data_IF_150928141534
#
_entry.id   IF_150928141534
#
_cell.length_a   1.000
_cell.length_b   1.000
_cell.length_c   1.000
_cell.angle_alpha   90.00
_cell.angle_beta   90.00
_cell.angle_gamma   90.00
#
_symmetry.space_group_name_H-M   'P 1'
#
loop_
_entity.id
_entity.type
_entity.pdbx_description
1 polymer ?
#
# COMPACT_ATOMS: atom_id res chain seq x y z
N UNK A 1 16.15 5.54 -43.09
CA UNK A 1 15.33 6.46 -42.47
C UNK A 1 14.06 6.80 -41.91
N UNK A 2 13.10 6.23 -43.32
CA UNK A 2 11.58 6.21 -42.67
C UNK A 2 11.12 5.41 -41.73
N UNK A 3 11.74 3.64 -41.69
CA UNK A 3 11.58 2.99 -40.31
C UNK A 3 12.04 2.79 -39.34
N UNK A 4 12.89 3.48 -38.83
CA UNK A 4 13.29 4.22 -37.30
C UNK A 4 12.59 5.34 -36.88
N UNK A 5 12.02 5.99 -37.22
CA UNK A 5 10.92 7.12 -37.38
C UNK A 5 9.47 6.28 -37.40
N UNK A 6 9.64 5.04 -37.70
CA UNK A 6 8.06 4.70 -37.54
C UNK A 6 8.24 4.00 -36.34
N UNK A 7 9.07 2.98 -36.20
CA UNK A 7 9.02 2.67 -34.53
C UNK A 7 9.29 3.54 -33.31
N UNK A 8 10.06 4.33 -33.50
CA UNK A 8 10.06 5.73 -32.36
C UNK A 8 8.64 6.15 -32.30
N UNK A 9 7.62 5.88 -33.27
CA UNK A 9 6.50 6.35 -33.16
C UNK A 9 5.49 5.39 -32.34
N UNK A 10 5.72 3.92 -32.86
CA UNK A 10 4.77 2.77 -32.50
C UNK A 10 5.61 2.66 -30.80
N UNK A 11 7.00 3.09 -30.43
CA UNK A 11 6.88 2.72 -28.93
C UNK A 11 6.27 3.95 -27.97
N UNK A 12 6.43 4.99 -28.63
CA UNK A 12 5.90 6.27 -28.12
C UNK A 12 4.25 5.97 -27.97
N UNK A 13 3.33 5.04 -28.91
CA UNK A 13 2.67 4.63 -28.69
C UNK A 13 1.95 3.48 -27.57
N UNK A 14 2.67 2.68 -27.64
CA UNK A 14 3.18 1.65 -26.78
C UNK A 14 2.95 1.90 -24.96
N UNK A 15 4.12 3.10 -24.56
CA UNK A 15 4.17 3.95 -23.71
C UNK A 15 2.88 4.70 -23.63
N UNK A 16 2.30 5.58 -23.71
CA UNK A 16 0.31 5.94 -23.96
C UNK A 16 -0.10 4.78 -23.72
N UNK A 17 -0.58 3.84 -24.46
CA UNK A 17 -1.51 2.84 -24.22
C UNK A 17 -1.10 2.39 -22.46
N UNK A 18 0.03 1.99 -22.68
CA UNK A 18 0.21 1.22 -20.65
C UNK A 18 0.17 2.40 -20.53
N UNK A 19 0.32 3.49 -20.12
CA UNK A 19 0.10 4.48 -19.02
C UNK A 19 -1.86 4.80 -19.40
N UNK A 20 -2.49 4.51 -20.31
CA UNK A 20 -4.02 4.77 -19.92
C UNK A 20 -4.28 3.75 -19.72
N UNK A 21 -3.93 2.84 -19.66
CA UNK A 21 -4.26 1.20 -18.80
C UNK A 21 -4.19 1.27 -17.39
N UNK A 22 -3.15 1.65 -16.87
CA UNK A 22 -2.63 1.77 -15.73
C UNK A 22 -3.53 2.65 -14.76
N UNK A 23 -3.91 3.81 -15.46
CA UNK A 23 -4.90 4.85 -15.23
C UNK A 23 -6.10 4.24 -15.08
N UNK A 24 -6.44 3.61 -15.84
CA UNK A 24 -7.76 2.99 -15.66
C UNK A 24 -7.84 1.83 -14.60
N UNK A 25 -7.23 1.08 -14.36
CA UNK A 25 -7.00 0.21 -13.02
C UNK A 25 -6.84 0.91 -12.11
N UNK A 26 -6.14 2.22 -11.73
CA UNK A 26 -6.00 2.61 -10.66
C UNK A 26 -7.21 3.44 -10.19
N UNK A 27 -8.19 3.91 -11.12
CA UNK A 27 -9.65 4.24 -11.03
C UNK A 27 -10.37 3.47 -10.64
N UNK A 28 -10.58 2.29 -11.18
CA UNK A 28 -11.04 1.11 -10.72
C UNK A 28 -11.00 0.45 -9.13
N UNK A 29 -9.38 0.33 -9.32
CA UNK A 29 -9.49 0.02 -7.87
C UNK A 29 -9.58 0.94 -6.74
N UNK A 30 -9.53 2.10 -6.74
CA UNK A 30 -9.83 3.34 -6.12
C UNK A 30 -11.87 2.88 -5.81
N UNK A 31 -12.53 3.05 -6.92
CA UNK A 31 -14.42 2.41 -6.92
C UNK A 31 -14.11 1.14 -6.11
N UNK A 32 -13.23 0.10 -6.10
CA UNK A 32 -13.59 -0.90 -5.54
C UNK A 32 -13.49 -0.61 -4.18
N UNK A 33 -12.26 0.11 -3.16
CA UNK A 33 -11.86 0.89 -1.99
C UNK A 33 -12.99 1.49 -1.25
N UNK A 34 -13.68 2.64 -2.47
CA UNK A 34 -14.85 3.27 -1.51
C UNK A 34 -15.68 2.46 -1.63
N UNK A 35 -16.53 0.83 -2.35
CA UNK A 35 -17.39 0.30 -1.70
C UNK A 35 -17.27 -0.31 -1.11
N UNK A 36 -15.94 -0.70 -0.61
CA UNK A 36 -15.83 -1.65 0.25
C UNK A 36 -16.05 -0.81 1.89
N UNK A 37 -15.38 0.50 1.89
CA UNK A 37 -15.86 1.40 2.41
C UNK A 37 -17.50 1.58 3.41
N UNK A 38 -17.70 2.26 2.04
CA UNK A 38 -19.81 2.19 1.95
C UNK A 38 -20.16 0.30 2.61
N UNK A 39 -20.08 -0.21 2.10
CA UNK A 39 -20.12 -1.49 2.84
C UNK A 39 -20.52 -1.91 4.24
N UNK A 40 -18.62 -1.54 4.47
CA UNK A 40 -18.33 -1.34 6.05
C UNK A 40 -18.98 -0.40 6.63
N UNK A 41 -19.07 0.48 6.51
CA UNK A 41 -20.34 1.50 6.92
C UNK A 41 -21.32 1.73 7.13
N UNK A 42 -22.14 0.92 6.20
CA UNK A 42 -23.80 0.34 6.44
C UNK A 42 -23.95 -0.75 7.46
N UNK A 43 -23.08 -1.55 7.38
CA UNK A 43 -23.11 -2.61 8.26
C UNK A 43 -22.87 -2.32 9.48
N UNK A 44 -21.88 -1.14 10.01
CA UNK A 44 -21.71 -0.89 11.09
C UNK A 44 -23.04 -0.48 11.83
N UNK A 45 -23.04 0.41 10.43
CA UNK A 45 -24.81 0.79 11.15
C UNK A 45 -25.87 0.20 11.49
N UNK A 46 -25.97 -0.83 10.84
CA UNK A 46 -27.31 -1.77 11.51
C UNK A 46 -26.83 -2.60 11.71
N UNK A 47 -25.76 -2.90 12.34
CA UNK A 47 -25.36 -3.74 13.87
C UNK A 47 -25.96 -2.55 15.08
N UNK A 48 -25.07 -1.65 14.93
CA UNK A 48 -25.28 -0.39 16.07
C UNK A 48 -27.14 -0.44 16.33
N UNK A 49 -27.50 0.15 15.53
CA UNK A 49 -29.03 -0.16 15.07
C UNK A 49 -29.40 -1.21 16.07
N UNK A 50 -29.44 -2.42 15.31
CA UNK A 50 -30.08 -3.62 15.92
C UNK A 50 -29.67 -3.83 17.44
N UNK A 51 -28.25 -3.31 17.51
CA UNK A 51 -28.10 -3.43 19.69
C UNK A 51 -28.89 -2.46 20.28
N UNK A 52 -29.01 -1.25 19.89
CA UNK A 52 -30.02 -0.08 20.54
C UNK A 52 -31.01 -0.58 20.31
N UNK A 53 -31.63 -1.05 19.79
CA UNK A 53 -33.61 -1.83 19.75
C UNK A 53 -33.58 -3.16 20.46
N UNK A 54 -32.25 -3.70 21.06
CA UNK A 54 -32.29 -5.18 21.66
C UNK A 54 -32.09 -4.43 23.08
N UNK A 55 -31.55 -2.96 23.34
CA UNK A 55 -30.77 -2.54 24.23
C UNK A 55 -32.72 -1.96 24.82
N UNK A 56 -33.30 -1.15 24.26
CA UNK A 56 -34.52 -0.59 24.00
C UNK A 56 -35.77 -2.28 24.94
N UNK A 57 -35.65 -2.91 24.11
CA UNK A 57 -36.52 -3.78 24.14
C UNK A 57 -36.65 -4.98 25.61
N UNK A 58 -35.20 -4.68 25.87
CA UNK A 58 -34.58 -5.64 27.32
C UNK A 58 -35.10 -4.65 28.50
N UNK A 59 -34.51 -3.54 28.28
CA UNK A 59 -34.92 -2.69 29.44
C UNK A 59 -36.14 -2.61 29.36
N UNK A 60 -37.08 -2.42 28.70
CA UNK A 60 -38.34 -2.69 28.78
C UNK A 60 -39.43 -3.95 29.63
N UNK A 61 -38.55 -5.26 29.07
CA UNK A 61 -38.56 -6.89 29.86
C UNK A 61 -38.16 -6.05 31.11
N UNK A 62 -37.15 -6.01 31.32
CA UNK A 62 -36.89 -5.76 32.89
C UNK A 62 -37.32 -5.18 33.81
N UNK A 63 -37.59 -4.07 33.31
CA UNK A 63 -38.75 -2.85 33.97
C UNK A 63 -40.55 -3.79 34.05
N UNK A 64 -40.66 -4.43 33.18
CA UNK A 64 -42.00 -5.03 33.65
C UNK A 64 -41.75 -6.55 34.34
N UNK A 65 -40.81 -6.80 34.72
CA UNK A 65 -40.42 -7.89 35.85
C UNK A 65 -40.10 -7.28 36.66
N UNK A 66 -39.37 -7.02 37.11
CA UNK A 66 -39.25 -5.77 37.96
C UNK A 66 -40.33 -5.55 38.84
N UNK A 67 -41.38 -4.85 38.18
CA UNK A 67 -42.64 -4.15 38.84
C UNK A 67 -43.61 -5.36 38.63
N UNK A 68 -43.38 -6.63 37.82
CA UNK A 68 -44.15 -7.75 38.31
C UNK A 68 -43.70 -8.62 39.87
N UNK A 69 -42.43 -9.01 40.17
CA UNK A 69 -42.35 -8.89 41.14
C UNK A 69 -42.23 -8.88 42.53
N UNK A 70 -41.89 -6.94 42.44
CA UNK A 70 -42.43 -5.99 43.55
C UNK A 70 -44.45 -6.40 43.89
N UNK A 71 -44.96 -6.01 42.82
CA UNK A 71 -46.39 -6.79 43.19
C UNK A 71 -46.37 -8.15 43.39
N UNK A 72 -45.65 -9.11 43.42
CA UNK A 72 -46.27 -10.89 43.91
C UNK A 72 -45.27 -10.11 45.77
N UNK A 73 -44.73 -9.62 46.04
CA UNK A 73 -43.70 -9.71 47.45
C UNK A 73 -44.82 -8.57 47.91
N UNK A 74 -45.57 -7.24 47.56
CA UNK A 74 -46.32 -6.77 48.33
C UNK A 74 -47.15 -7.66 48.43
N UNK A 75 -48.29 -8.36 47.57
CA UNK A 75 -49.33 -9.54 47.73
C UNK A 75 -48.95 -10.45 48.90
N UNK A 76 -47.86 -10.91 48.83
CA UNK A 76 -46.93 -11.84 49.82
C UNK A 76 -47.06 -11.37 51.18
N UNK A 77 -46.55 -10.14 51.09
CA UNK A 77 -46.36 -9.06 52.57
C UNK A 77 -48.24 -9.27 53.24
N UNK A 78 -48.94 -8.45 52.23
CA UNK A 78 -50.30 -8.27 52.70
C UNK A 78 -51.20 -9.69 53.04
N UNK A 79 -50.66 -10.72 52.33
CA UNK A 79 -51.67 -11.93 52.55
C UNK A 79 -50.89 -12.75 53.64
N UNK A 80 -49.82 -12.51 54.15
CA UNK A 80 -49.31 -13.10 55.64
C UNK A 80 -49.89 -11.94 56.35
N UNK A 81 -49.87 -10.96 56.63
CA UNK A 81 -50.38 -9.97 57.67
C UNK A 81 -51.70 -10.15 57.70
N UNK A 82 -52.72 -10.71 56.77
CA UNK A 82 -53.78 -10.80 57.03
C UNK A 82 -54.22 -12.05 57.56
N UNK A 83 -53.11 -13.19 57.33
CA UNK A 83 -53.21 -14.24 58.34
C UNK A 83 -52.92 -13.96 59.54
N UNK A 84 -52.16 -13.36 59.90
CA UNK A 84 -51.45 -12.95 61.00
C UNK A 84 -52.79 -12.28 62.14
N UNK A 85 -53.15 -11.39 61.35
CA UNK A 85 -54.70 -10.52 61.68
C UNK A 85 -55.46 -11.58 62.21
N UNK A 86 -56.03 -12.46 61.40
CA UNK A 86 -57.27 -13.18 61.48
C UNK A 86 -56.67 -14.41 62.72
N UNK A 87 -55.76 -14.94 62.41
CA UNK A 87 -55.03 -15.75 64.08
C UNK A 87 -55.08 -14.99 65.46
N UNK A 88 -54.70 -13.79 65.47
CA UNK A 88 -54.72 -12.27 66.70
C UNK A 88 -56.35 -12.61 66.85
N UNK A 89 -57.04 -12.08 66.10
CA UNK A 89 -58.78 -11.83 66.29
C UNK A 89 -59.44 -12.86 66.98
N UNK A 90 -59.04 -14.08 66.51
CA UNK A 90 -59.31 -15.39 67.04
C UNK A 90 -58.93 -15.89 68.43
N UNK A 91 -57.50 -15.32 68.12
CA UNK A 91 -57.03 -15.43 70.27
C UNK A 91 -57.70 -14.66 71.03
N UNK A 92 -57.62 -13.33 70.76
CA UNK A 92 -58.70 -12.16 71.31
C UNK A 92 -59.80 -12.90 71.60
N UNK A 93 -61.04 -13.05 70.57
CA UNK A 93 -61.82 -13.72 70.91
C UNK A 93 -61.84 -15.52 71.92
N UNK A 94 -61.20 -15.79 71.98
CA UNK A 94 -61.07 -16.75 72.99
C UNK A 94 -60.71 -16.16 74.33
N UNK A 95 -59.85 -15.61 74.29
CA UNK A 95 -58.95 -15.14 75.78
C UNK A 95 -60.61 -14.24 76.51
N UNK A 96 -60.89 -13.12 75.79
CA UNK A 96 -62.52 -12.88 75.90
C UNK A 96 -63.25 -13.72 76.70
N UNK A 97 -63.81 -14.65 75.88
CA UNK A 97 -64.19 -15.43 76.27
C UNK A 97 -64.32 -16.08 77.82
N UNK A 98 -63.06 -16.58 77.97
CA UNK A 98 -62.50 -16.88 79.11
C UNK A 98 -62.55 -15.90 80.43
N UNK A 99 -61.96 -14.56 80.20
CA UNK A 99 -61.89 -13.22 80.99
C UNK A 99 -63.66 -13.13 81.24
N UNK A 100 -64.20 -13.05 80.55
CA UNK A 100 -65.51 -12.76 80.48
C UNK A 100 -66.06 -13.60 81.45
N UNK A 101 -65.85 -15.19 81.60
CA UNK A 101 -66.19 -16.19 82.20
C UNK A 101 -66.20 -15.84 83.70
N UNK A 102 -64.12 -15.67 83.61
CA UNK A 102 -63.91 -16.03 85.13
C UNK A 102 -64.53 -14.58 85.80
N UNK A 103 -64.49 -13.65 85.11
CA UNK A 103 -65.29 -12.43 85.49
C UNK A 103 -66.62 -12.56 86.45
N UNK A 104 -67.28 -13.08 85.60
CA UNK A 104 -68.70 -13.50 85.73
C UNK A 104 -69.27 -14.12 87.18
N UNK A 105 -67.90 -15.12 87.39
CA UNK A 105 -67.66 -16.29 88.33
C UNK A 105 -67.45 -15.34 89.59
N UNK A 106 -66.32 -14.51 89.66
CA UNK A 106 -65.59 -13.91 90.52
C UNK A 106 -66.99 -13.00 91.26
N UNK A 107 -67.72 -11.58 90.00
CA UNK A 107 -68.68 -11.02 90.74
C UNK A 107 -70.01 -12.00 91.06
N UNK A 108 -70.06 -12.97 91.03
CA UNK A 108 -71.45 -13.92 91.66
C UNK A 108 -70.72 -14.19 93.01
N UNK A 109 -69.64 -14.78 93.22
CA UNK A 109 -69.08 -15.22 94.60
C UNK A 109 -69.02 -14.13 95.68
N UNK A 110 -68.75 -12.39 95.11
CA UNK A 110 -69.47 -11.58 95.95
C UNK A 110 -70.42 -11.27 96.85
N UNK A 111 -71.05 -12.23 97.69
CA UNK A 111 -72.24 -12.04 98.31
C UNK A 111 -72.70 -10.64 98.68
N UNK A 112 -71.86 -9.52 98.85
CA UNK A 112 -71.80 -8.55 99.67
C UNK A 112 -72.40 -7.32 98.88
N UNK A 113 -71.96 -7.03 97.32
CA UNK A 113 -72.69 -6.17 96.49
C UNK A 113 -73.65 -5.78 96.06
N UNK A 114 -74.57 -5.06 95.78
CA UNK A 114 -76.01 -4.87 95.19
C UNK A 114 -75.88 -4.88 93.91
N UNK A 115 -77.28 -5.84 92.92
CA UNK A 115 -77.32 -5.68 92.00
C UNK A 115 -77.09 -5.01 91.17
N UNK A 116 -77.42 -3.50 91.17
CA UNK A 116 -77.12 -2.31 90.34
C UNK A 116 -75.57 -2.27 90.07
N UNK A 117 -74.88 -2.53 91.94
CA UNK A 117 -73.31 -2.26 91.20
C UNK A 117 -72.29 -3.40 90.45
N UNK A 118 -73.41 -4.64 91.09
CA UNK A 118 -72.45 -6.08 90.26
C UNK A 118 -72.55 -5.63 88.85
N UNK A 119 -73.80 -5.31 88.07
CA UNK A 119 -73.98 -5.21 86.62
C UNK A 119 -73.05 -4.08 86.30
N UNK A 120 -72.48 -2.57 86.98
CA UNK A 120 -71.47 -2.01 86.22
C UNK A 120 -70.40 -2.30 86.78
N UNK A 121 -69.94 -2.71 87.49
CA UNK A 121 -68.82 -3.50 87.71
C UNK A 121 -68.48 -4.32 86.36
N UNK A 122 -69.41 -5.28 86.26
CA UNK A 122 -69.16 -6.47 84.98
C UNK A 122 -69.50 -5.74 83.80
N UNK A 123 -69.62 -4.39 83.40
CA UNK A 123 -70.00 -3.44 82.23
C UNK A 123 -68.92 -3.04 81.98
N UNK A 124 -68.35 -2.15 83.42
CA UNK A 124 -66.84 -1.61 83.34
C UNK A 124 -65.91 -2.37 83.26
N UNK A 125 -65.71 -3.59 83.51
CA UNK A 125 -64.68 -4.30 83.01
C UNK A 125 -64.77 -4.85 81.72
N UNK A 126 -65.97 -4.69 80.99
CA UNK A 126 -66.03 -5.33 79.55
C UNK A 126 -65.70 -4.38 78.57
N UNK A 127 -66.25 -3.00 79.01
CA UNK A 127 -65.20 -1.99 78.17
C UNK A 127 -64.38 -1.48 78.44
N UNK A 128 -63.61 -2.08 79.81
CA UNK A 128 -62.13 -1.28 79.99
C UNK A 128 -61.16 -2.95 78.62
N UNK A 129 -61.75 -4.10 79.32
CA UNK A 129 -61.18 -5.60 77.59
C UNK A 129 -61.60 -5.12 76.21
N UNK A 130 -62.36 -4.52 75.98
CA UNK A 130 -62.58 -4.04 74.44
C UNK A 130 -61.82 -3.07 74.31
N UNK A 131 -61.51 -1.83 75.10
CA UNK A 131 -60.55 -0.74 74.83
C UNK A 131 -59.09 -1.85 75.03
N UNK A 132 -58.90 -2.42 75.90
CA UNK A 132 -57.54 -3.45 75.67
C UNK A 132 -57.10 -4.00 74.00
N UNK A 133 -58.24 -4.34 73.69
CA UNK A 133 -58.24 -5.49 72.84
C UNK A 133 -58.36 -4.68 71.48
N UNK A 134 -58.76 -3.23 71.68
CA UNK A 134 -58.72 -2.49 70.17
C UNK A 134 -57.37 -2.11 70.30
N UNK A 135 -56.64 -1.67 71.58
CA UNK A 135 -55.61 -1.09 71.62
C UNK A 135 -54.57 -2.02 70.59
N UNK A 136 -54.44 -3.14 71.91
CA UNK A 136 -53.56 -4.15 70.64
C UNK A 136 -53.69 -4.59 69.72
N UNK A 137 -55.07 -4.61 68.95
CA UNK A 137 -55.26 -4.69 67.69
C UNK A 137 -54.70 -3.36 66.61
N UNK A 138 -55.01 -1.83 67.18
CA UNK A 138 -54.15 -0.85 66.69
C UNK A 138 -52.68 -0.94 66.60
N UNK A 139 -52.38 -1.62 67.85
CA UNK A 139 -50.71 -1.21 67.90
C UNK A 139 -50.11 -2.75 66.27
N UNK A 140 -50.79 -4.22 66.76
CA UNK A 140 -50.78 -4.56 65.76
C UNK A 140 -50.45 -4.12 64.14
N UNK A 141 -51.55 -3.62 63.68
CA UNK A 141 -52.13 -2.76 62.86
C UNK A 141 -50.94 -1.99 61.90
N UNK A 142 -50.62 -1.25 63.55
CA UNK A 142 -49.31 -0.02 63.19
C UNK A 142 -47.87 -1.02 62.92
N UNK A 143 -47.55 -2.12 63.86
CA UNK A 143 -46.39 -2.70 63.35
C UNK A 143 -46.18 -3.19 61.82
N UNK A 144 -47.68 -3.70 61.32
CA UNK A 144 -47.59 -4.15 59.98
C UNK A 144 -47.55 -3.04 59.23
N UNK A 145 -48.15 -1.96 59.06
CA UNK A 145 -48.03 -0.87 58.52
C UNK A 145 -46.78 -0.51 58.26
N UNK A 146 -45.81 0.17 59.22
CA UNK A 146 -44.38 -0.16 59.29
C UNK A 146 -43.62 -1.08 58.73
N UNK A 147 -43.88 -2.42 58.64
CA UNK A 147 -43.32 -3.40 58.06
C UNK A 147 -43.32 -3.48 56.51
N UNK A 148 -44.65 -3.20 56.08
CA UNK A 148 -45.03 -3.31 54.88
C UNK A 148 -44.10 -2.11 54.15
N UNK A 149 -44.61 -0.87 54.34
CA UNK A 149 -43.63 0.28 54.11
C UNK A 149 -42.57 0.33 53.88
N UNK A 150 -41.54 -0.20 55.26
CA UNK A 150 -40.38 -1.14 54.95
C UNK A 150 -39.69 -1.97 53.78
N UNK A 151 -40.46 -2.44 54.06
CA UNK A 151 -40.44 -4.22 52.77
C UNK A 151 -40.49 -3.49 51.12
N UNK A 152 -41.75 -2.44 51.04
CA UNK A 152 -41.79 -2.13 49.59
C UNK A 152 -40.61 -0.44 49.47
N UNK A 153 -39.86 -0.35 50.49
CA UNK A 153 -38.76 0.61 50.31
C UNK A 153 -37.72 -0.19 49.54
N UNK A 154 -37.14 -1.05 50.99
CA UNK A 154 -36.16 -1.91 50.43
C UNK A 154 -36.51 -2.72 49.02
N UNK A 155 -37.48 -3.28 48.45
CA UNK A 155 -37.56 -3.76 46.68
C UNK A 155 -37.78 -2.64 45.89
N UNK A 156 -38.01 -1.13 46.51
CA UNK A 156 -37.44 -0.25 45.39
C UNK A 156 -36.15 0.50 45.71
N UNK A 157 -35.69 0.00 46.50
CA UNK A 157 -34.12 0.02 46.29
C UNK A 157 -33.23 -0.88 45.62
N UNK A 158 -33.65 -2.20 45.99
CA UNK A 158 -33.28 -3.45 45.18
C UNK A 158 -33.71 -3.13 43.49
N UNK A 159 -35.13 -2.53 43.52
CA UNK A 159 -34.76 -2.01 41.64
C UNK A 159 -34.03 -1.32 41.13
N UNK A 160 -33.76 -0.36 42.02
CA UNK A 160 -32.48 0.82 41.85
C UNK A 160 -31.00 0.58 40.97
N UNK A 161 -31.00 -0.22 42.09
CA UNK A 161 -29.68 -1.44 41.79
C UNK A 161 -29.35 -2.06 41.05
N UNK A 162 -30.74 -3.50 40.72
CA UNK A 162 -30.71 -3.87 39.18
C UNK A 162 -30.68 -3.15 38.18
N UNK A 163 -31.51 -2.51 38.23
CA UNK A 163 -31.42 -0.97 37.22
C UNK A 163 -30.21 -0.80 36.57
N UNK A 164 -29.11 -0.39 38.04
CA UNK A 164 -27.93 -0.25 37.40
C UNK A 164 -27.14 -0.78 36.89
N UNK A 165 -26.74 -2.10 37.39
CA UNK A 165 -26.08 -3.01 37.24
C UNK A 165 -26.63 -3.51 35.75
N UNK A 166 -27.72 -3.67 35.27
CA UNK A 166 -28.00 -3.77 33.82
C UNK A 166 -27.44 -2.42 33.42
N UNK A 167 -27.63 -1.17 33.21
CA UNK A 167 -27.14 -0.30 32.26
C UNK A 167 -25.63 -0.31 32.25
N UNK A 168 -24.98 -1.06 33.43
CA UNK A 168 -23.53 -1.00 33.34
C UNK A 168 -23.45 -1.81 31.83
N UNK A 169 -24.36 -3.32 32.18
CA UNK A 169 -24.04 -4.43 31.29
C UNK A 169 -24.23 -3.75 29.66
N UNK A 170 -25.19 -3.06 29.70
CA UNK A 170 -25.39 -2.48 28.48
C UNK A 170 -24.51 -1.47 27.57
N UNK A 171 -23.79 -0.42 28.63
CA UNK A 171 -22.79 0.25 28.29
C UNK A 171 -21.27 -0.52 27.80
N UNK A 172 -21.23 -1.23 28.57
CA UNK A 172 -20.02 -2.49 28.35
C UNK A 172 -19.96 -2.94 26.92
N UNK A 173 -21.32 -3.44 26.83
CA UNK A 173 -21.47 -3.66 25.82
C UNK A 173 -21.60 -3.06 24.01
N UNK A 174 -21.89 -2.08 24.58
CA UNK A 174 -22.07 -0.81 23.56
C UNK A 174 -20.40 -0.09 23.28
N UNK A 175 -19.94 0.00 24.46
CA UNK A 175 -18.59 0.20 24.64
C UNK A 175 -17.54 -0.66 23.60
N UNK A 176 -17.91 -2.29 23.79
CA UNK A 176 -16.84 -3.21 23.22
C UNK A 176 -17.74 -3.26 21.33
N UNK A 177 -18.47 -3.17 21.60
CA UNK A 177 -18.96 -3.21 19.84
C UNK A 177 -18.78 -2.38 18.99
N UNK A 178 -18.37 -0.97 19.85
CA UNK A 178 -17.99 0.47 19.10
C UNK A 178 -16.47 0.28 18.76
N UNK A 179 -15.86 -0.18 19.85
CA UNK A 179 -14.20 -0.63 20.10
C UNK A 179 -13.73 -1.71 18.57
N UNK A 180 -14.80 -2.91 18.33
CA UNK A 180 -14.50 -3.74 17.59
C UNK A 180 -14.67 -3.16 16.19
N UNK A 181 -16.01 -2.53 16.21
CA UNK A 181 -16.13 -2.17 15.08
C UNK A 181 -15.22 -0.99 14.33
N UNK A 182 -14.84 -0.11 15.08
CA UNK A 182 -13.22 0.94 15.28
C UNK A 182 -11.85 -0.13 14.85
N UNK A 183 -11.39 -1.39 15.56
CA UNK A 183 -10.78 -2.04 15.04
C UNK A 183 -10.78 -2.71 13.52
N UNK A 184 -12.23 -2.60 13.33
CA UNK A 184 -11.98 -3.68 11.77
C UNK A 184 -11.69 -2.54 10.84
N UNK A 185 -12.20 -1.13 11.11
CA UNK A 185 -12.12 0.23 9.93
C UNK A 185 -10.49 0.71 9.95
N UNK A 186 -10.32 0.88 11.06
CA UNK A 186 -8.24 0.45 10.65
C UNK A 186 -7.82 -1.14 10.48
N UNK A 187 -8.53 -1.56 10.87
CA UNK A 187 -8.01 -2.94 9.99
C UNK A 187 -8.10 -2.81 8.23
N UNK A 188 -9.33 -2.69 8.27
CA UNK A 188 -9.41 -2.21 6.64
C UNK A 188 -8.63 -1.22 5.92
N UNK A 189 -8.92 -0.34 6.54
CA UNK A 189 -7.88 1.13 6.23
C UNK A 189 -5.94 0.66 5.87
N UNK A 190 -5.66 -0.43 6.58
CA UNK A 190 -4.62 -0.76 6.63
C UNK A 190 -4.28 -1.68 5.34
N UNK A 191 -5.52 -2.33 4.87
CA UNK A 191 -4.94 -3.29 3.80
C UNK A 191 -5.88 -2.58 2.67
N UNK A 192 -6.21 -1.38 2.44
CA UNK A 192 -6.16 -0.67 1.32
C UNK A 192 -5.57 0.64 0.92
N UNK A 193 -4.58 1.00 2.38
CA UNK A 193 -3.10 1.28 1.91
C UNK A 193 -2.49 0.05 1.47
N UNK A 194 -1.89 -0.85 1.98
CA UNK A 194 -1.50 -2.31 1.51
C UNK A 194 -1.86 -2.32 0.01
N UNK A 195 -2.96 -2.62 -0.28
CA UNK A 195 -3.26 -3.41 -1.79
C UNK A 195 -2.81 -2.21 -2.38
N UNK A 196 -3.06 -0.31 -2.16
CA UNK A 196 -3.01 0.68 -3.08
C UNK A 196 -1.82 0.82 -3.67
N UNK A 197 -0.61 0.35 -2.25
CA UNK A 197 1.13 0.38 -2.28
C UNK A 197 1.51 -0.71 -3.40
N UNK A 198 0.93 -1.58 -3.38
CA UNK A 198 1.37 -2.95 -4.03
C UNK A 198 0.75 -2.45 -5.68
N UNK A 199 -0.56 -2.19 -6.21
CA UNK A 199 -0.44 -1.91 -7.28
C UNK A 199 0.47 -0.44 -7.72
N UNK A 200 0.30 0.51 -6.93
CA UNK A 200 1.43 1.47 -7.40
C UNK A 200 3.20 1.07 -7.71
N UNK A 201 3.28 0.00 -7.32
CA UNK A 201 4.78 -0.25 -7.35
C UNK A 201 5.06 -1.48 -8.46
N UNK A 202 3.96 -2.60 -8.37
CA UNK A 202 3.43 -3.11 -10.20
C UNK A 202 3.20 -2.03 -11.08
N UNK A 203 2.54 -1.11 -10.81
CA UNK A 203 2.33 -0.34 -12.26
C UNK A 203 3.90 0.70 -12.48
N UNK A 204 4.75 1.10 -11.47
CA UNK A 204 6.13 1.41 -11.78
C UNK A 204 6.85 0.79 -12.64
N UNK A 205 6.62 -1.00 -11.65
CA UNK A 205 7.86 -1.75 -12.37
C UNK A 205 7.17 -2.08 -13.86
N UNK A 206 6.12 -2.49 -14.15
CA UNK A 206 5.53 -2.26 -15.24
C UNK A 206 5.79 -1.46 -16.66
N UNK A 207 5.96 -0.26 -16.17
CA UNK A 207 6.06 0.87 -16.87
C UNK A 207 7.73 1.19 -17.11
N UNK A 208 8.81 1.14 -16.22
CA UNK A 208 9.80 0.73 -16.27
C UNK A 208 10.60 -0.28 -16.95
N UNK A 209 9.93 -1.39 -16.93
CA UNK A 209 10.07 -2.79 -17.84
C UNK A 209 10.06 -2.53 -19.47
N UNK A 210 8.54 -1.85 -19.52
CA UNK A 210 8.47 -1.16 -21.06
C UNK A 210 9.08 -0.42 -21.43
N UNK A 211 9.54 0.53 -20.73
CA UNK A 211 11.07 1.26 -21.31
C UNK A 211 12.34 0.69 -21.30
N UNK A 212 12.49 0.05 -20.51
CA UNK A 212 13.33 -0.71 -20.94
C UNK A 212 13.78 -1.67 -21.37
N UNK A 213 12.75 -2.29 -22.29
CA UNK A 213 12.49 -3.25 -23.61
C UNK A 213 12.81 -2.35 -24.74
N UNK A 214 11.34 -1.13 -24.68
CA UNK A 214 11.97 -0.48 -25.77
C UNK A 214 13.05 0.57 -26.42
N UNK A 215 14.06 0.44 -25.02
CA UNK A 215 15.64 0.75 -25.48
C UNK A 215 16.17 -0.01 -26.09
N UNK A 216 15.91 -1.10 -25.61
CA UNK A 216 16.71 -2.33 -25.73
C UNK A 216 16.46 -2.65 -27.27
N UNK A 217 15.35 -2.21 -27.72
CA UNK A 217 15.04 -2.99 -29.26
C UNK A 217 15.01 -1.60 -30.20
N UNK A 218 15.39 -0.29 -29.37
CA UNK A 218 15.83 0.52 -29.76
C UNK A 218 17.15 0.48 -30.31
N UNK A 219 18.13 0.13 -29.44
CA UNK A 219 19.93 -0.03 -29.67
C UNK A 219 19.99 -0.97 -30.38
N UNK A 220 19.10 -2.17 -30.14
CA UNK A 220 19.13 -3.38 -31.55
C UNK A 220 19.03 -2.69 -33.46
N UNK A 221 18.00 -1.99 -33.07
CA UNK A 221 18.15 -1.37 -34.65
C UNK A 221 18.93 -0.60 -34.66
N UNK A 222 19.48 0.70 -34.07
CA UNK A 222 20.90 1.03 -34.26
C UNK A 222 22.14 0.37 -34.59
N UNK A 223 22.15 -0.62 -34.36
CA UNK A 223 23.71 -1.73 -34.56
C UNK A 223 23.25 -2.07 -35.59
N UNK A 224 22.05 -2.51 -35.83
CA UNK A 224 22.00 -3.41 -37.40
C UNK A 224 21.70 -2.11 -38.72
N UNK A 225 21.35 -0.36 -38.63
CA UNK A 225 21.56 0.18 -39.29
C UNK A 225 23.22 0.64 -39.42
N UNK A 226 23.95 0.39 -38.39
CA UNK A 226 25.53 0.82 -38.31
C UNK A 226 26.38 -0.43 -39.22
N UNK A 227 25.67 -1.72 -38.78
CA UNK A 227 26.51 -2.92 -39.42
C UNK A 227 26.04 -2.78 -41.32
N UNK A 228 25.05 -2.11 -41.27
CA UNK A 228 24.56 -2.25 -42.77
C UNK A 228 25.25 -0.85 -43.64
N UNK A 229 25.43 -0.48 -42.67
CA UNK A 229 26.32 1.31 -43.47
C UNK A 229 27.77 0.66 -43.35
N UNK A 230 28.16 0.14 -42.66
CA UNK A 230 29.72 -0.09 -42.32
C UNK A 230 29.98 -1.49 -43.66
N UNK A 231 28.88 -2.13 -44.07
CA UNK A 231 29.02 -3.32 -45.26
C UNK A 231 28.72 -2.53 -46.36
N UNK A 232 28.21 -1.31 -46.43
CA UNK A 232 27.97 -0.44 -47.61
C UNK A 232 29.12 -0.13 -48.08
N UNK A 233 29.70 0.45 -47.27
CA UNK A 233 31.09 1.29 -47.06
C UNK A 233 32.39 0.50 -47.98
N UNK A 234 31.92 -0.59 -47.36
CA UNK A 234 33.52 -1.44 -47.48
C UNK A 234 33.19 -2.13 -49.13
N UNK A 235 32.21 -2.22 -49.29
CA UNK A 235 31.72 -2.27 -50.62
C UNK A 235 32.06 -1.92 -51.44
N UNK A 236 31.51 0.07 -51.55
CA UNK A 236 31.57 1.13 -52.14
C UNK A 236 33.31 1.02 -52.66
N UNK A 237 34.61 1.00 -51.04
CA UNK A 237 35.49 0.89 -51.29
C UNK A 237 36.38 0.02 -52.07
N UNK A 238 35.72 -1.39 -52.01
CA UNK A 238 35.96 -2.77 -52.72
C UNK A 238 35.88 -2.25 -54.00
N UNK A 239 35.04 -1.92 -54.75
CA UNK A 239 34.55 -0.97 -55.87
C UNK A 239 35.47 -0.74 -56.72
N UNK A 240 35.74 0.71 -55.76
CA UNK A 240 36.61 1.86 -56.56
C UNK A 240 38.04 1.03 -56.52
N UNK A 241 38.52 0.06 -55.48
CA UNK A 241 39.90 -0.41 -55.61
C UNK A 241 39.80 -1.45 -56.93
N UNK A 242 38.95 -2.42 -57.03
CA UNK A 242 38.54 -3.27 -58.12
C UNK A 242 38.59 -2.38 -59.51
N UNK A 243 37.79 -0.71 -59.43
CA UNK A 243 38.19 -0.15 -60.94
C UNK A 243 39.34 0.26 -61.16
N UNK A 244 40.43 0.43 -60.07
CA UNK A 244 41.69 0.90 -60.24
C UNK A 244 42.57 -0.16 -60.69
N UNK A 245 42.07 -1.33 -60.08
CA UNK A 245 43.40 -2.35 -61.19
C UNK A 245 42.76 -2.94 -61.99
N UNK A 246 41.59 -2.62 -62.57
CA UNK A 246 40.85 -2.70 -64.11
C UNK A 246 41.61 -1.82 -64.81
N UNK A 247 41.69 -0.57 -64.69
CA UNK A 247 42.07 0.76 -64.94
C UNK A 247 43.86 0.31 -65.20
N UNK A 248 44.48 0.01 -64.36
CA UNK A 248 46.16 0.19 -63.98
C UNK A 248 47.12 -0.64 -65.06
N UNK A 249 46.56 -2.04 -66.32
CA UNK A 249 47.24 -2.09 -67.39
C UNK A 249 47.42 -0.97 -68.00
N UNK A 250 46.52 -0.21 -68.39
CA UNK A 250 45.86 0.91 -69.16
C UNK A 250 47.23 1.81 -68.99
N UNK A 251 46.98 1.92 -67.74
CA UNK A 251 48.06 3.22 -67.15
C UNK A 251 49.46 2.81 -67.17
N UNK A 252 49.78 1.94 -67.12
CA UNK A 252 51.38 1.26 -67.04
C UNK A 252 51.70 1.36 -68.39
N UNK A 253 50.80 1.01 -69.87
CA UNK A 253 51.15 0.98 -70.82
C UNK A 253 51.67 2.32 -71.48
N UNK A 254 50.83 2.97 -71.24
CA UNK A 254 50.79 4.78 -71.21
C UNK A 254 52.21 5.02 -71.25
N UNK A 255 52.56 4.55 -69.50
CA UNK A 255 53.96 5.27 -68.87
C UNK A 255 55.30 4.00 -70.13
N UNK A 256 55.06 3.16 -69.73
CA UNK A 256 55.79 2.75 -71.16
C UNK A 256 56.22 2.78 -72.40
N UNK A 257 54.90 3.24 -72.82
CA UNK A 257 55.10 3.85 -74.44
C UNK A 257 56.09 5.34 -74.10
N UNK A 258 55.74 5.99 -72.79
CA UNK A 258 56.83 6.76 -72.93
C UNK A 258 58.43 6.57 -72.66
N UNK A 259 58.32 5.85 -71.66
CA UNK A 259 60.04 5.03 -71.52
C UNK A 259 60.13 4.92 -72.87
N UNK A 260 59.65 4.20 -73.74
CA UNK A 260 59.79 3.44 -75.08
C UNK A 260 60.56 4.71 -76.11
N UNK A 261 59.98 6.13 -75.53
CA UNK A 261 60.30 7.05 -76.50
C UNK A 261 61.33 7.71 -76.15
N UNK A 262 62.01 7.95 -74.61
CA UNK A 262 63.06 8.34 -74.20
C UNK A 262 64.11 7.57 -74.86
N UNK A 263 63.76 6.00 -74.63
CA UNK A 263 64.83 5.47 -74.85
C UNK A 263 65.76 5.43 -76.87
N UNK A 264 64.26 5.19 -77.41
CA UNK A 264 64.15 5.47 -79.09
C UNK A 264 65.25 7.25 -79.37
N UNK A 265 64.71 7.84 -78.43
CA UNK A 265 65.16 9.58 -78.78
C UNK A 265 67.08 9.14 -78.55
N UNK A 266 67.37 8.38 -77.43
CA UNK A 266 68.63 8.35 -76.70
C UNK A 266 69.44 7.91 -77.76
N UNK A 267 68.74 6.49 -78.30
CA UNK A 267 69.14 5.55 -79.36
C UNK A 267 69.66 5.94 -80.64
N UNK A 268 68.87 7.18 -80.99
CA UNK A 268 69.05 7.96 -82.19
C UNK A 268 70.10 8.91 -81.80
N UNK A 269 70.59 9.99 -80.41
CA UNK A 269 71.36 10.62 -80.25
C UNK A 269 73.01 9.54 -80.18
N UNK A 270 72.84 8.68 -79.40
CA UNK A 270 73.81 7.83 -79.47
C UNK A 270 74.38 7.15 -80.99
N UNK A 271 73.33 7.29 -81.98
CA UNK A 271 73.84 6.69 -83.18
C UNK A 271 74.38 7.93 -84.05
N UNK A 272 73.53 9.23 -83.97
CA UNK A 272 74.57 10.68 -84.24
C UNK A 272 75.92 10.63 -83.94
N UNK A 273 76.18 10.98 -82.47
CA UNK A 273 77.25 10.62 -81.88
C UNK A 273 78.43 9.59 -82.37
N UNK A 274 77.73 8.69 -82.59
CA UNK A 274 79.25 7.48 -83.11
C UNK A 274 79.38 7.85 -85.13
N UNK A 275 78.24 8.23 -85.76
CA UNK A 275 78.31 8.57 -86.53
C UNK A 275 79.44 9.60 -86.86
N UNK A 276 79.56 10.25 -86.22
CA UNK A 276 79.91 12.10 -85.91
C UNK A 276 81.64 11.78 -85.63
N UNK A 277 81.98 11.09 -84.27
CA UNK A 277 83.28 9.95 -84.05
C UNK A 277 84.13 9.23 -84.81
N UNK A 278 83.37 8.76 -85.86
CA UNK A 278 83.44 7.86 -86.45
C UNK A 278 84.12 8.33 -87.81
N UNK A 279 83.85 9.56 -88.12
CA UNK A 279 83.90 10.62 -89.20
C UNK A 279 85.24 11.27 -88.69
N UNK A 280 85.21 12.31 -87.90
CA UNK A 280 86.75 12.37 -87.42
C UNK A 280 87.89 11.68 -86.86
N UNK A 281 87.55 10.19 -86.32
CA UNK A 281 88.77 9.40 -86.21
C UNK A 281 89.39 8.57 -87.47
N UNK A 282 88.41 8.73 -88.47
CA UNK A 282 88.85 8.75 -89.95
C UNK A 282 89.94 9.22 -90.75
N UNK A 283 89.11 10.79 -90.51
CA UNK A 283 89.93 11.97 -90.68
C UNK A 283 91.08 12.53 -90.27
N UNK A 284 91.58 11.94 -88.86
CA UNK A 284 92.92 12.08 -88.17
C UNK A 284 93.46 11.35 -88.27
N UNK A 285 92.92 9.92 -88.35
CA UNK A 285 94.47 8.76 -87.93
C UNK A 285 94.90 8.25 -89.78
N UNK A 286 95.94 7.19 -89.50
CA UNK A 286 96.52 6.89 -90.76
C UNK A 286 95.77 6.03 -91.20
N UNK A 287 95.82 5.77 -93.00
CA UNK A 287 95.18 4.69 -93.46
C UNK A 287 95.16 3.65 -93.16
N UNK A 288 96.95 3.25 -92.16
CA UNK A 288 97.22 1.83 -92.41
C UNK A 288 96.11 1.34 -90.62
N UNK A 289 95.73 2.22 -90.12
CA UNK A 289 95.26 2.10 -88.73
C UNK A 289 93.21 1.59 -88.80
N UNK A 290 92.96 2.20 -90.17
CA UNK A 290 91.53 2.58 -90.19
C UNK A 290 90.65 1.52 -89.62
N UNK A 291 90.92 0.43 -90.05
CA UNK A 291 90.46 -1.16 -90.35
C UNK A 291 90.53 -1.93 -88.63
N UNK A 292 91.57 -0.99 -87.67
CA UNK A 292 91.09 -1.36 -86.55
C UNK A 292 90.61 -0.69 -85.59
N UNK A 293 90.38 0.90 -86.06
CA UNK A 293 89.75 1.65 -85.50
C UNK A 293 88.02 1.46 -86.01
N UNK A 294 87.51 1.61 -86.94
CA UNK A 294 86.69 0.64 -87.42
C UNK A 294 86.15 -0.37 -86.98
N UNK A 295 86.74 -1.37 -86.22
CA UNK A 295 86.19 -2.67 -85.65
C UNK A 295 86.09 -1.70 -84.29
N UNK A 296 86.81 -1.39 -83.64
CA UNK A 296 87.13 -1.17 -82.14
C UNK A 296 85.62 -0.08 -81.87
N UNK A 297 85.39 1.31 -82.71
CA UNK A 297 84.49 2.11 -82.58
C UNK A 297 83.04 1.40 -82.91
N UNK A 298 82.87 0.20 -83.73
CA UNK A 298 81.67 -0.62 -83.93
C UNK A 298 81.28 -1.37 -82.49
N UNK A 299 82.75 -2.07 -82.27
CA UNK A 299 82.43 -2.67 -80.76
C UNK A 299 81.82 -1.87 -79.68
N UNK A 300 82.22 -0.74 -79.33
CA UNK A 300 82.03 0.52 -78.70
C UNK A 300 80.56 0.61 -78.69
N UNK A 301 79.86 1.22 -80.09
CA UNK A 301 78.56 0.97 -80.70
C UNK A 301 77.72 0.07 -79.95
N UNK A 302 78.01 -0.65 -80.27
CA UNK A 302 77.26 -2.45 -79.67
C UNK A 302 77.31 -2.32 -78.37
N UNK A 303 78.56 -1.97 -77.58
CA UNK A 303 78.43 -2.15 -76.04
C UNK A 303 77.48 -0.73 -75.63
N UNK A 304 77.49 0.23 -76.20
CA UNK A 304 76.90 1.58 -75.97
C UNK A 304 74.96 1.32 -76.00
N UNK A 305 75.01 0.79 -77.11
CA UNK A 305 73.45 0.16 -77.13
C UNK A 305 73.03 -1.20 -76.74
N UNK A 306 74.05 -1.88 -76.02
CA UNK A 306 73.45 -2.96 -75.53
C UNK A 306 73.23 -2.24 -73.70
N UNK A 307 74.19 -1.30 -73.46
CA UNK A 307 73.91 -0.18 -72.09
C UNK A 307 72.72 -0.25 -71.96
N UNK A 308 72.16 0.81 -73.30
CA UNK A 308 71.27 1.56 -72.97
C UNK A 308 69.96 0.71 -73.29
N UNK A 309 69.64 -0.20 -73.85
CA UNK A 309 68.40 -1.34 -73.91
C UNK A 309 68.44 -2.00 -72.45
N UNK A 310 69.75 -2.48 -71.67
CA UNK A 310 69.38 -2.58 -70.48
C UNK A 310 69.36 -1.77 -69.57
N UNK A 311 69.31 -0.44 -69.48
CA UNK A 311 68.32 0.88 -68.69
C UNK A 311 67.47 0.64 -69.05
N UNK A 312 66.98 0.81 -70.27
CA UNK A 312 65.47 0.54 -70.87
C UNK A 312 64.86 -0.66 -69.91
N UNK A 313 64.91 -1.81 -69.96
CA UNK A 313 64.83 -3.21 -69.90
C UNK A 313 64.96 -2.53 -67.98
N UNK A 314 66.04 -2.12 -67.38
CA UNK A 314 65.41 -1.87 -65.63
C UNK A 314 64.67 -0.59 -65.12
N UNK A 315 64.68 0.13 -66.37
CA UNK A 315 63.86 1.15 -66.31
C UNK A 315 62.28 0.96 -66.37
N UNK A 316 62.06 0.06 -67.29
CA UNK A 316 60.66 -0.44 -67.07
C UNK A 316 59.89 -1.56 -66.17
N UNK A 317 60.67 -2.41 -65.93
CA UNK A 317 60.81 -3.19 -64.42
C UNK A 317 60.59 -2.38 -63.51
N UNK A 318 61.46 -1.52 -63.23
CA UNK A 318 61.21 -0.44 -62.05
C UNK A 318 60.14 0.13 -61.75
N UNK A 319 60.31 0.54 -63.06
CA UNK A 319 58.58 1.74 -63.29
C UNK A 319 57.59 0.25 -62.93
N UNK A 320 57.44 -0.26 -63.70
CA UNK A 320 56.34 -1.66 -63.36
C UNK A 320 56.23 -2.01 -62.14
N UNK A 321 56.94 -1.97 -61.51
CA UNK A 321 57.10 -3.03 -59.86
C UNK A 321 57.06 -1.26 -58.67
N UNK A 322 57.44 0.07 -59.19
CA UNK A 322 56.87 0.86 -58.31
C UNK A 322 55.68 1.13 -58.46
N UNK A 323 54.94 0.89 -59.48
CA UNK A 323 53.59 1.69 -59.56
C UNK A 323 52.76 0.32 -58.86
N UNK A 324 53.19 -1.20 -59.32
CA UNK A 324 52.15 -1.83 -58.51
C UNK A 324 52.58 -1.72 -57.06
N UNK A 325 53.38 -1.57 -56.39
CA UNK A 325 53.85 -1.65 -55.05
C UNK A 325 52.79 -0.11 -54.56
N UNK A 326 53.12 1.16 -55.11
CA UNK A 326 52.31 2.13 -55.01
C UNK A 326 50.70 2.41 -54.64
N UNK A 327 50.54 1.22 -55.89
CA UNK A 327 48.85 0.87 -55.70
C UNK A 327 48.11 -0.24 -54.92
N UNK A 328 49.02 -0.83 -54.72
CA UNK A 328 49.20 -1.79 -53.38
C UNK A 328 49.06 -1.18 -52.13
N UNK A 329 49.88 -0.05 -51.57
CA UNK A 329 50.06 0.24 -50.99
C UNK A 329 48.68 1.66 -50.46
N UNK A 330 48.55 2.27 -51.51
CA UNK A 330 47.48 3.55 -51.50
C UNK A 330 46.15 2.76 -51.25
N UNK A 331 46.17 1.24 -51.78
CA UNK A 331 44.94 1.22 -51.24
C UNK A 331 44.47 0.14 -49.76
N UNK A 332 45.84 -0.62 -49.53
CA UNK A 332 46.24 -1.15 -48.23
C UNK A 332 45.54 0.18 -46.86
N UNK A 333 45.83 1.33 -46.94
CA UNK A 333 46.06 2.43 -46.68
C UNK A 333 44.78 3.12 -46.49
N UNK A 334 43.48 3.03 -47.73
CA UNK A 334 42.88 3.71 -47.60
C UNK A 334 41.43 2.29 -46.56
N UNK A 335 42.19 0.80 -47.26
CA UNK A 335 41.10 -0.09 -46.51
C UNK A 335 41.98 0.22 -44.74
N UNK A 336 42.69 1.03 -44.11
CA UNK A 336 42.82 1.16 -42.78
C UNK A 336 42.12 2.39 -42.39
N UNK A 337 42.37 3.13 -43.04
CA UNK A 337 41.55 4.12 -42.76
C UNK A 337 40.16 4.50 -42.86
N UNK A 338 39.41 3.77 -43.54
CA UNK A 338 37.89 3.08 -43.62
C UNK A 338 37.57 2.58 -42.58
N UNK A 339 38.26 1.47 -42.09
CA UNK A 339 38.12 0.16 -41.27
C UNK A 339 38.44 1.26 -39.44
N UNK A 340 39.21 2.06 -39.21
CA UNK A 340 39.28 2.82 -38.27
C UNK A 340 38.32 3.76 -38.05
N UNK A 341 38.17 4.52 -38.59
CA UNK A 341 36.56 5.50 -39.24
C UNK A 341 35.40 4.46 -39.06
N UNK A 342 35.09 3.55 -39.36
CA UNK A 342 33.79 3.05 -38.69
C UNK A 342 34.06 2.26 -37.27
N UNK A 343 34.92 1.95 -37.12
CA UNK A 343 35.40 2.05 -35.78
C UNK A 343 34.77 2.80 -34.82
N UNK A 344 35.46 3.89 -35.26
CA UNK A 344 35.19 4.57 -34.09
C UNK A 344 33.92 5.33 -34.37
N UNK A 345 33.02 5.37 -35.43
CA UNK A 345 31.99 5.64 -35.28
C UNK A 345 30.96 4.57 -34.37
N UNK A 346 31.23 3.21 -34.70
CA UNK A 346 30.59 2.24 -33.74
C UNK A 346 31.08 2.87 -32.52
N UNK A 347 32.11 2.78 -32.07
CA UNK A 347 32.39 3.34 -30.38
C UNK A 347 31.74 4.84 -29.96
N UNK A 348 31.41 5.55 -30.89
CA UNK A 348 30.71 6.71 -30.46
C UNK A 348 29.03 6.25 -30.29
N UNK A 349 28.34 4.70 -31.45
CA UNK A 349 27.42 4.53 -30.85
C UNK A 349 27.04 3.71 -29.84
N UNK A 350 27.70 3.00 -29.47
CA UNK A 350 27.98 2.41 -28.13
C UNK A 350 27.83 3.29 -26.85
N UNK A 351 29.08 4.59 -26.99
CA UNK A 351 28.89 5.35 -25.86
C UNK A 351 27.69 5.96 -25.57
N UNK A 352 26.94 6.09 -26.65
CA UNK A 352 25.41 7.37 -26.83
C UNK A 352 24.69 6.16 -26.06
N UNK A 353 24.70 4.70 -26.67
CA UNK A 353 23.84 3.87 -25.80
C UNK A 353 24.24 3.61 -24.74
N UNK A 354 24.67 3.55 -23.81
CA UNK A 354 25.83 3.56 -22.85
C UNK A 354 25.08 4.65 -21.59
N UNK A 355 25.40 5.65 -22.34
CA UNK A 355 24.64 7.27 -21.86
C UNK A 355 23.31 7.10 -22.02
N UNK A 356 22.32 6.57 -22.84
CA UNK A 356 20.99 6.31 -22.55
C UNK A 356 20.53 5.16 -21.83
N UNK A 357 21.14 4.56 -21.61
CA UNK A 357 20.93 3.51 -20.42
C UNK A 357 21.27 3.82 -18.75
N UNK A 358 22.40 4.47 -18.87
CA UNK A 358 22.60 5.06 -17.32
C UNK A 358 21.16 6.37 -17.09
N UNK A 359 20.93 7.13 -18.15
CA UNK A 359 20.00 8.09 -18.05
C UNK A 359 18.73 7.86 -17.37
N UNK A 360 18.51 6.36 -18.03
CA UNK A 360 16.74 5.63 -17.79
C UNK A 360 17.09 4.93 -16.45
N UNK A 361 18.09 4.49 -16.48
CA UNK A 361 18.56 3.72 -15.09
C UNK A 361 18.46 4.36 -13.78
N UNK A 362 18.95 5.87 -14.10
CA UNK A 362 18.73 6.55 -13.11
C UNK A 362 17.57 7.80 -12.77
N UNK A 363 16.63 7.52 -14.01
CA UNK A 363 15.41 8.15 -13.88
C UNK A 363 14.64 7.04 -13.10
N UNK A 364 14.48 5.79 -13.46
CA UNK A 364 13.91 4.68 -12.70
C UNK A 364 14.37 4.64 -11.49
N UNK A 365 15.58 4.82 -10.80
CA UNK A 365 15.90 5.09 -9.11
C UNK A 365 15.25 6.28 -8.76
N UNK A 366 14.72 7.42 -9.75
CA UNK A 366 14.81 8.64 -8.78
C UNK A 366 12.78 8.33 -8.88
N UNK A 367 12.51 7.67 -9.69
CA UNK A 367 10.65 7.10 -9.53
C UNK A 367 10.25 6.37 -8.76
N UNK A 368 11.60 5.43 -8.27
CA UNK A 368 11.27 4.24 -7.12
C UNK A 368 11.12 4.85 -5.90
N UNK A 369 12.77 6.36 -5.84
CA UNK A 369 12.15 7.07 -4.64
C UNK A 369 11.17 7.73 -4.34
N UNK A 370 10.68 8.74 -5.25
CA UNK A 370 9.94 9.47 -5.01
C UNK A 370 8.33 8.52 -4.79
N UNK A 371 8.05 7.28 -5.40
CA UNK A 371 7.07 6.53 -4.88
C UNK A 371 6.84 6.11 -3.64
N UNK A 372 8.46 5.13 -3.02
CA UNK A 372 8.44 5.39 -1.61
C UNK A 372 8.26 6.17 -0.77
N UNK A 373 9.03 7.19 -1.03
CA UNK A 373 8.87 8.50 0.28
C UNK A 373 6.99 8.83 -0.18
N UNK A 374 6.49 8.73 -1.22
CA UNK A 374 4.96 8.79 -1.13
C UNK A 374 4.34 7.82 -0.37
N UNK A 375 4.52 6.98 -0.30
CA UNK A 375 4.06 5.33 0.27
C UNK A 375 4.07 5.61 2.00
N UNK A 376 5.37 6.08 2.21
CA UNK A 376 6.29 6.21 3.14
C UNK A 376 5.26 7.37 4.22
N UNK A 377 5.04 8.78 3.12
CA UNK A 377 4.15 9.71 4.02
C UNK A 377 3.03 9.21 4.30
N UNK A 378 1.97 8.80 3.41
CA UNK A 378 0.61 8.46 3.02
C UNK A 378 1.10 7.49 4.67
N UNK A 379 1.53 6.34 4.74
CA UNK A 379 1.61 5.27 6.02
C UNK A 379 1.67 5.96 7.07
N UNK A 380 2.63 7.06 7.20
CA UNK A 380 3.01 7.86 8.43
C UNK A 380 1.36 8.04 8.91
N UNK A 381 0.96 9.33 8.08
CA UNK A 381 -0.28 10.06 8.17
C UNK A 381 -1.69 8.66 8.24
N UNK A 382 -2.01 7.91 7.93
CA UNK A 382 -2.58 6.75 8.05
C UNK A 382 -2.40 6.44 9.55
N UNK A 383 -0.99 6.05 10.13
CA UNK A 383 -0.52 5.33 11.34
C UNK A 383 -1.47 6.85 12.29
N UNK A 384 -0.23 7.68 11.93
CA UNK A 384 -0.88 8.66 13.11
C UNK A 384 -2.32 9.07 13.35
N UNK A 385 -3.51 8.86 12.23
CA UNK A 385 -4.86 8.75 12.18
C UNK A 385 -5.44 7.68 13.67
N UNK A 386 -4.85 6.73 12.80
CA UNK A 386 -5.28 6.11 14.01
C UNK A 386 -5.31 5.99 15.15
N UNK A 387 -4.16 6.08 15.14
CA UNK A 387 -3.17 6.82 17.17
C UNK A 387 -4.53 7.65 17.41
N UNK A 388 -4.60 8.72 16.52
CA UNK A 388 -5.25 9.96 17.60
C UNK A 388 -6.72 9.58 17.42
N UNK A 389 -7.41 8.99 16.63
CA UNK A 389 -8.88 7.78 16.72
C UNK A 389 -8.40 6.85 17.88
N UNK A 390 -7.38 6.42 18.68
CA UNK A 390 -8.02 5.19 19.24
C UNK A 390 -7.71 5.74 20.90
N UNK A 391 -6.86 7.14 20.95
CA UNK A 391 -6.73 8.03 22.35
C UNK A 391 -7.98 8.76 22.53
N UNK A 392 -8.57 8.96 20.77
CA UNK A 392 -10.40 10.08 21.56
C UNK A 392 -10.95 8.64 21.60
N UNK A 393 -11.29 7.62 21.26
CA UNK A 393 -12.04 5.80 21.59
C UNK A 393 -12.19 5.94 23.07
N UNK A 394 -11.17 6.26 23.63
CA UNK A 394 -10.28 5.67 24.82
C UNK A 394 -10.56 6.64 26.07
N UNK A 395 -10.71 8.00 25.12
CA UNK A 395 -10.94 8.99 26.23
C UNK A 395 -12.79 8.79 25.89
N UNK A 396 -13.51 8.73 24.86
CA UNK A 396 -14.72 8.58 25.00
C UNK A 396 -15.20 7.31 25.92
N UNK A 397 -14.63 6.36 26.11
CA UNK A 397 -15.18 5.03 26.94
C UNK A 397 -15.04 5.18 28.29
N UNK A 398 -13.74 6.42 28.78
CA UNK A 398 -13.58 7.01 30.15
C UNK A 398 -14.69 7.32 30.74
N UNK A 399 -14.84 8.82 29.94
CA UNK A 399 -15.78 9.28 29.64
C UNK A 399 -17.64 9.46 29.81
N UNK A 400 -17.81 8.21 29.31
CA UNK A 400 -19.00 7.66 29.17
C UNK A 400 -19.10 6.61 30.20
N UNK A 401 -18.03 5.88 30.63
CA UNK A 401 -18.65 5.09 32.19
C UNK A 401 -18.33 6.11 33.73
N UNK A 402 -17.66 7.18 33.19
CA UNK A 402 -17.65 8.16 34.48
C UNK A 402 -19.19 8.94 34.41
N UNK A 403 -19.88 9.59 33.58
CA UNK A 403 -20.79 9.89 33.42
C UNK A 403 -22.00 8.68 33.74
N UNK A 404 -21.93 7.47 33.77
CA UNK A 404 -23.11 6.78 33.92
C UNK A 404 -22.65 6.36 35.21
N UNK A 405 -21.46 6.37 36.22
CA UNK A 405 -21.05 6.46 37.58
C UNK A 405 -21.84 7.74 38.52
N UNK A 406 -21.42 8.55 38.04
CA UNK A 406 -21.63 10.27 38.24
C UNK A 406 -23.32 10.35 38.74
N UNK A 407 -24.02 9.67 37.43
CA UNK A 407 -26.12 9.62 37.56
C UNK A 407 -25.99 8.67 38.57
N UNK A 408 -25.18 7.26 38.13
CA UNK A 408 -26.28 6.37 39.44
C UNK A 408 -25.81 6.59 40.61
N UNK A 409 -24.39 7.11 41.49
CA UNK A 409 -24.13 7.81 42.63
C UNK A 409 -25.61 9.07 43.01
N UNK A 410 -25.55 9.96 42.19
CA UNK A 410 -26.19 10.91 42.62
C UNK A 410 -27.71 10.47 42.76
N UNK A 411 -28.33 9.31 41.96
CA UNK A 411 -29.54 8.89 42.21
C UNK A 411 -29.87 7.85 43.45
N UNK A 412 -29.05 7.23 44.09
CA UNK A 412 -28.54 6.34 44.85
C UNK A 412 -28.86 7.15 46.10
N UNK A 413 -27.76 8.41 46.17
CA UNK A 413 -27.82 9.88 47.01
C UNK A 413 -29.28 10.12 47.51
N UNK A 414 -30.16 10.49 46.09
CA UNK A 414 -30.99 10.93 46.34
C UNK A 414 -32.26 9.94 46.70
N UNK A 415 -32.43 8.57 46.33
CA UNK A 415 -32.94 7.58 47.02
C UNK A 415 -32.51 7.56 48.52
N UNK A 416 -31.51 7.65 48.83
CA UNK A 416 -31.16 7.53 51.09
C UNK A 416 -31.69 8.38 51.34
N UNK A 417 -31.17 9.55 50.61
CA UNK A 417 -31.69 11.17 51.33
C UNK A 417 -33.17 10.96 51.61
N UNK A 418 -33.79 10.62 50.73
CA UNK A 418 -35.75 10.82 50.79
C UNK A 418 -35.88 9.11 51.60
N UNK A 419 -35.38 8.03 51.29
CA UNK A 419 -35.74 6.69 52.74
C UNK A 419 -35.58 7.46 53.91
N UNK A 420 -34.85 8.37 54.43
CA UNK A 420 -34.00 9.22 55.60
C UNK A 420 -35.12 10.25 56.15
N UNK A 421 -35.80 11.03 54.98
CA UNK A 421 -36.76 11.71 55.32
C UNK A 421 -38.09 11.40 55.79
N UNK A 422 -38.62 9.78 54.91
CA UNK A 422 -39.56 8.92 54.70
C UNK A 422 -39.77 8.18 56.37
N UNK A 423 -38.25 8.84 57.07
CA UNK A 423 -38.47 8.09 58.62
C UNK A 423 -37.99 6.35 58.65
N UNK A 424 -37.13 6.08 57.79
CA UNK A 424 -36.65 4.86 56.75
C UNK A 424 -35.06 4.67 57.13
N UNK A 425 -34.49 4.45 58.56
CA UNK A 425 -33.23 4.07 58.92
C UNK A 425 -32.30 3.27 57.25
N UNK A 426 -30.85 3.10 57.50
CA UNK A 426 -30.26 2.55 56.57
C UNK A 426 -30.94 1.14 55.69
N UNK A 427 -31.19 1.00 54.41
CA UNK A 427 -31.62 0.22 54.02
C UNK A 427 -30.32 -0.74 53.29
N UNK A 428 -29.33 -0.79 53.59
CA UNK A 428 -28.22 -1.20 53.03
C UNK A 428 -28.22 -2.78 53.12
N UNK A 429 -28.69 -3.48 54.49
CA UNK A 429 -28.71 -4.69 55.09
C UNK A 429 -29.68 -5.58 54.94
N UNK A 430 -30.20 -4.90 54.43
CA UNK A 430 -32.07 -5.94 54.13
C UNK A 430 -31.69 -6.58 53.02
N UNK A 431 -30.83 -7.66 52.90
CA UNK A 431 -30.97 -8.91 52.16
C UNK A 431 -32.04 -9.50 52.73
N UNK A 432 -33.39 -9.91 52.22
CA UNK A 432 -34.40 -11.00 52.43
C UNK A 432 -33.13 -12.01 51.61
N UNK A 433 -33.06 -12.98 52.50
CA UNK A 433 -32.23 -13.89 51.94
C UNK A 433 -32.93 -15.00 50.88
N UNK A 434 -32.20 -15.18 49.34
CA UNK A 434 -33.32 -15.72 48.82
C UNK A 434 -33.36 -16.83 49.52
N UNK A 435 -34.52 -17.19 49.19
CA UNK A 435 -34.88 -19.04 49.30
C UNK A 435 -34.54 -19.42 48.32
N UNK A 436 -33.05 -19.86 48.75
CA UNK A 436 -32.70 -21.20 47.30
C UNK A 436 -34.02 -22.01 46.95
N UNK A 437 -34.18 -21.87 45.58
CA UNK A 437 -34.55 -22.82 44.65
C UNK A 437 -34.18 -23.07 43.14
#
# INVERSE_FOLDING_TARGET
MSGYKRMRRQHQKQLIALENRLKAEMDEHRLRLQKELETHANNTYIELERLAKRHVAQTDKEMKATAAEERRIQQQIVAQQKKELTTFLESQKKEYRLCKDKIKDEVTQDSGIPKEEKLEHLSRHKETMQRSQAEEESHLLGQQRMVYDRSCRAIKRRTVVKRHEFEQEQIREELNKKRIQKEMEHALMIRQDESTQDLERRQLQMLQSLRAELVRMQHQTELENQEEYDGRRERELHRKHTLEQRQQPRNLKMLEMQIKKQFQDTCKVQNKQYKALRNHQLEVAPKGDHRVILKSLKEEQTRKLALLAEQYEHSINEMMASQTMRLDAEQETECQALKQQLQQEKELLDAYQSKTKSQIESQHEREQQKLEQKIAIRRAHLEQKIEEELVSLQKERTERIKQLFERQERESDGFDSESSRLGFGSLRSLDFKEDDR
#
